data_IF_383332283874
#
_entry.id   IF_383332283874
#
_cell.length_a   1.000
_cell.length_b   1.000
_cell.length_c   1.000
_cell.angle_alpha   90.00
_cell.angle_beta   90.00
_cell.angle_gamma   90.00
#
_symmetry.space_group_name_H-M   'P 1'
#
loop_
_entity.id
_entity.type
_entity.pdbx_description
1 polymer ?
#
# COMPACT_ATOMS: atom_id res chain seq x y z
N UNK A 1 -23.91 -1.82 33.78
CA UNK A 1 -22.86 -2.59 32.86
C UNK A 1 -22.16 -1.63 31.80
N UNK A 2 -20.77 -1.28 31.84
CA UNK A 2 -20.12 -0.28 31.09
C UNK A 2 -19.63 -0.61 29.81
N UNK A 3 -20.77 -0.11 28.73
CA UNK A 3 -20.77 -0.36 27.27
C UNK A 3 -18.67 0.41 27.48
N UNK A 4 -18.53 -0.81 26.85
CA UNK A 4 -17.16 -0.71 26.01
C UNK A 4 -17.08 0.41 24.96
N UNK A 5 -16.68 1.57 24.92
CA UNK A 5 -16.30 2.30 23.91
C UNK A 5 -15.08 1.83 23.11
N UNK A 6 -15.77 1.38 21.40
CA UNK A 6 -14.82 1.26 20.48
C UNK A 6 -14.17 2.40 20.34
N UNK A 7 -12.62 2.56 20.91
CA UNK A 7 -11.68 3.48 20.31
C UNK A 7 -12.17 3.26 18.80
N UNK A 8 -12.38 4.21 18.60
CA UNK A 8 -12.69 4.89 17.02
C UNK A 8 -11.04 4.56 16.92
N UNK A 9 -10.87 4.01 16.13
CA UNK A 9 -9.37 3.69 15.44
C UNK A 9 -9.02 4.88 14.60
N UNK A 10 -8.09 5.58 15.02
CA UNK A 10 -7.96 7.07 14.56
C UNK A 10 -7.54 7.12 13.06
N UNK A 11 -8.90 7.74 12.88
CA UNK A 11 -9.24 7.74 11.02
C UNK A 11 -7.85 8.78 10.64
N UNK A 12 -6.72 8.11 10.60
CA UNK A 12 -5.30 8.36 9.91
C UNK A 12 -5.89 8.79 8.22
N UNK A 13 -6.96 8.64 7.71
CA UNK A 13 -6.52 9.39 6.33
C UNK A 13 -8.29 10.44 6.65
N UNK A 14 -7.74 11.44 6.40
CA UNK A 14 -8.50 12.90 6.11
C UNK A 14 -9.86 12.67 5.54
N UNK A 15 -10.90 13.29 6.08
CA UNK A 15 -12.48 13.59 5.25
C UNK A 15 -11.62 13.72 3.67
N UNK A 16 -12.58 12.81 2.75
CA UNK A 16 -12.89 13.52 1.15
C UNK A 16 -11.03 12.97 0.57
N UNK A 17 -10.00 12.21 1.25
CA UNK A 17 -8.90 11.40 0.72
C UNK A 17 -9.33 10.19 0.88
N UNK A 18 -8.50 9.32 -0.21
CA UNK A 18 -8.31 7.92 -0.09
C UNK A 18 -7.43 7.68 0.11
N UNK A 19 -7.33 6.30 0.31
CA UNK A 19 -6.12 5.57 0.53
C UNK A 19 -5.14 5.05 -0.73
N UNK A 20 -4.33 5.33 -1.04
CA UNK A 20 -3.70 4.29 -2.06
C UNK A 20 -3.82 2.99 -2.24
N UNK A 21 -3.77 2.31 -3.17
CA UNK A 21 -4.01 0.45 -3.11
C UNK A 21 -2.76 0.11 -2.28
N UNK A 22 -2.09 0.86 -2.07
CA UNK A 22 -0.33 -0.05 -1.94
C UNK A 22 -0.48 0.53 -0.40
N UNK A 23 -1.06 1.38 0.24
CA UNK A 23 -1.31 1.70 1.42
C UNK A 23 -2.16 0.54 1.83
N UNK A 24 -3.48 0.91 1.06
CA UNK A 24 -4.96 -0.18 2.02
C UNK A 24 -4.38 -1.64 1.87
N UNK A 25 -3.17 -2.12 1.26
CA UNK A 25 -2.66 -3.38 1.24
C UNK A 25 -1.97 -3.59 1.99
N UNK A 26 -1.37 -2.26 3.02
CA UNK A 26 -0.31 -2.52 4.13
C UNK A 26 0.69 -2.45 3.40
N UNK A 27 1.47 -2.28 2.52
CA UNK A 27 2.52 -2.26 1.87
C UNK A 27 3.05 -1.01 1.77
N UNK A 28 2.95 -0.35 2.18
CA UNK A 28 3.42 1.29 2.79
C UNK A 28 2.40 1.70 3.64
N UNK A 29 3.37 2.25 4.60
CA UNK A 29 2.54 3.05 5.55
C UNK A 29 1.44 4.12 5.62
N UNK A 30 2.11 5.03 4.92
CA UNK A 30 0.66 6.17 4.64
C UNK A 30 1.08 6.62 2.96
N UNK A 31 -0.12 6.50 2.05
CA UNK A 31 -0.05 7.62 0.90
C UNK A 31 -1.24 7.15 0.50
N UNK A 32 -1.32 8.79 0.33
CA UNK A 32 -3.19 9.27 -0.05
C UNK A 32 -3.21 8.42 -1.43
N UNK A 33 -4.30 8.46 -2.31
CA UNK A 33 -4.59 8.35 -3.67
C UNK A 33 -5.07 10.07 -4.07
N UNK A 34 -4.26 10.01 -5.24
CA UNK A 34 -4.25 11.81 -5.90
C UNK A 34 -5.14 11.66 -7.59
N UNK A 35 -5.07 10.30 -7.70
CA UNK A 35 -5.47 9.84 -9.01
C UNK A 35 -6.46 8.91 -9.25
N UNK A 36 -8.07 9.15 -8.11
CA UNK A 36 -9.00 9.00 -8.29
C UNK A 36 -8.93 6.76 -8.64
N UNK A 37 -8.11 6.34 -8.50
CA UNK A 37 -7.53 4.78 -8.27
C UNK A 37 -7.46 4.29 -9.83
N UNK A 38 -6.90 5.42 -10.81
CA UNK A 38 -6.39 5.25 -11.69
C UNK A 38 -5.17 4.88 -11.71
N UNK A 39 -4.61 3.72 -11.29
CA UNK A 39 -3.52 3.48 -11.46
C UNK A 39 -2.69 2.99 -12.25
N UNK A 40 -3.34 2.61 -13.49
CA UNK A 40 -3.02 2.31 -15.15
C UNK A 40 -2.33 4.32 -15.16
N UNK A 41 -2.48 5.38 -15.22
CA UNK A 41 -1.46 6.75 -15.40
C UNK A 41 -0.93 7.16 -14.34
N UNK A 42 -1.21 5.83 -12.82
CA UNK A 42 0.08 6.55 -11.85
C UNK A 42 1.21 6.09 -11.40
N UNK A 43 2.08 7.87 -12.15
CA UNK A 43 3.30 7.39 -11.64
C UNK A 43 3.70 6.55 -10.26
N UNK A 44 3.10 6.82 -9.08
CA UNK A 44 3.25 5.77 -8.39
C UNK A 44 3.29 4.47 -8.00
N UNK A 45 2.51 4.12 -8.66
CA UNK A 45 2.01 2.86 -9.34
C UNK A 45 3.26 2.05 -9.83
N UNK A 46 3.54 2.71 -11.25
CA UNK A 46 4.76 2.44 -12.08
C UNK A 46 5.53 2.36 -11.58
N UNK A 47 6.47 3.03 -10.65
CA UNK A 47 7.49 3.15 -10.00
C UNK A 47 7.29 2.01 -8.89
N UNK A 48 6.26 1.87 -7.75
CA UNK A 48 6.26 0.30 -7.13
C UNK A 48 6.18 -0.80 -8.21
N UNK A 49 5.71 -1.24 -8.94
CA UNK A 49 5.52 -2.33 -9.62
C UNK A 49 6.98 -2.16 -10.42
N UNK A 50 7.79 -1.72 -11.24
CA UNK A 50 9.14 -1.61 -11.08
C UNK A 50 10.06 -2.09 -10.15
N UNK A 51 9.70 -1.75 -9.03
CA UNK A 51 10.51 -1.80 -8.15
C UNK A 51 10.05 -3.54 -7.27
N UNK A 52 8.68 -4.05 -7.39
CA UNK A 52 8.30 -5.15 -6.69
C UNK A 52 9.32 -6.37 -7.84
N UNK A 53 8.63 -6.04 -9.40
CA UNK A 53 9.45 -6.49 -10.51
C UNK A 53 10.72 -7.12 -10.13
N UNK A 54 11.69 -5.62 -10.08
CA UNK A 54 13.07 -6.07 -9.80
C UNK A 54 13.44 -6.76 -8.31
N UNK A 55 12.56 -6.80 -7.19
CA UNK A 55 13.08 -7.49 -5.80
C UNK A 55 12.78 -9.21 -6.60
N UNK A 56 11.33 -9.56 -6.93
CA UNK A 56 11.12 -10.95 -7.53
C UNK A 56 12.40 -11.17 -8.40
N UNK A 57 12.96 -10.31 -9.23
CA UNK A 57 14.41 -10.83 -9.91
C UNK A 57 15.50 -11.10 -9.21
N UNK A 58 15.37 -10.44 -8.40
CA UNK A 58 16.58 -10.89 -6.79
C UNK A 58 16.76 -11.94 -6.40
N UNK A 59 15.41 -12.17 -5.84
CA UNK A 59 14.88 -13.51 -5.00
C UNK A 59 14.64 -14.82 -5.91
N UNK A 60 14.60 -14.53 -7.12
CA UNK A 60 14.59 -15.28 -7.76
C UNK A 60 15.98 -15.94 -8.10
N UNK A 61 17.18 -15.41 -7.76
CA UNK A 61 18.65 -15.49 -8.24
C UNK A 61 19.31 -16.29 -7.41
N UNK A 62 18.35 -16.75 -5.74
CA UNK A 62 19.07 -17.78 -4.96
C UNK A 62 19.04 -19.24 -5.73
N UNK A 63 20.09 -19.80 -5.70
CA UNK A 63 19.88 -21.69 -6.02
C UNK A 63 19.67 -22.29 -4.67
N UNK A 64 18.11 -22.96 -5.07
CA UNK A 64 18.01 -24.13 -4.45
C UNK A 64 18.85 -25.05 -4.75
N UNK A 65 20.38 -24.37 -4.42
CA UNK A 65 21.19 -25.93 -4.40
C UNK A 65 22.54 -25.66 -2.99
N UNK A 66 22.36 -26.56 -2.41
CA UNK A 66 23.16 -26.82 -0.95
C UNK A 66 22.69 -27.13 0.32
#
# INVERSE_FOLDING_TARGET
>A
MKTREKKTSMKIVPPGKKKCVWMEAGVVSYKLCDNNYDCSTCVYDHAMQTKVARQKEALMIEPVDV
#
